data_IF_604113135089
#
_entry.id   IF_604113135089
#
_cell.length_a   1.000
_cell.length_b   1.000
_cell.length_c   1.000
_cell.angle_alpha   90.00
_cell.angle_beta   90.00
_cell.angle_gamma   90.00
#
_symmetry.space_group_name_H-M   'P 1'
#
loop_
_entity.id
_entity.type
_entity.pdbx_description
1 polymer ?
#
# COMPACT_ATOMS: atom_id res chain seq x y z
N UNK A 1 -10.83 3.36 -9.60
CA UNK A 1 -9.25 4.08 -10.01
C UNK A 1 -8.70 3.20 -8.64
N UNK A 2 -7.30 2.84 -9.25
CA UNK A 2 -6.00 2.42 -8.42
C UNK A 2 -5.92 3.72 -7.26
N UNK A 3 -6.19 4.86 -7.49
CA UNK A 3 -5.37 5.98 -6.28
C UNK A 3 -6.90 6.03 -5.25
N UNK A 4 -7.78 6.05 -5.62
CA UNK A 4 -8.93 5.77 -4.34
C UNK A 4 -8.71 4.47 -3.53
N UNK A 5 -8.16 3.16 -4.24
CA UNK A 5 -8.07 1.80 -3.73
C UNK A 5 -6.54 2.02 -2.87
N UNK A 6 -5.67 2.83 -3.80
CA UNK A 6 -4.50 2.70 -2.68
C UNK A 6 -4.47 3.65 -1.41
N UNK A 7 -5.26 4.78 -1.34
CA UNK A 7 -5.87 5.78 -0.09
C UNK A 7 -6.91 4.84 0.82
N UNK A 8 -7.73 4.01 0.54
CA UNK A 8 -8.44 3.11 0.97
C UNK A 8 -7.57 2.14 1.96
N UNK A 9 -6.77 1.42 1.54
CA UNK A 9 -5.49 0.48 1.87
C UNK A 9 -4.69 1.09 2.72
N UNK A 10 -4.50 2.40 2.25
CA UNK A 10 -3.26 3.38 3.33
C UNK A 10 -3.97 3.50 4.79
N UNK A 11 -5.29 3.90 4.89
CA UNK A 11 -6.00 4.25 5.62
C UNK A 11 -6.85 3.45 6.91
N UNK A 12 -7.13 2.57 6.11
CA UNK A 12 -7.98 1.11 6.97
C UNK A 12 -7.34 0.07 6.74
N UNK A 13 -6.04 -0.69 6.15
CA UNK A 13 -5.47 -1.77 6.48
C UNK A 13 -4.26 -1.82 6.59
N UNK A 14 -4.08 -3.02 7.32
CA UNK A 14 -2.52 -3.40 8.02
C UNK A 14 -1.98 -3.89 6.69
N UNK A 15 -0.56 -2.95 6.68
CA UNK A 15 0.18 -3.39 5.26
C UNK A 15 1.86 -3.66 6.01
N UNK A 16 2.47 -4.40 5.34
CA UNK A 16 3.83 -4.04 5.48
C UNK A 16 4.52 -3.05 4.50
N UNK A 17 4.10 -2.97 3.08
CA UNK A 17 4.69 -2.09 2.03
C UNK A 17 3.50 -2.03 1.26
N UNK A 18 3.27 -0.50 0.90
CA UNK A 18 2.33 -0.60 -0.20
C UNK A 18 2.84 0.76 -0.89
N UNK A 19 2.84 0.47 -1.75
CA UNK A 19 3.83 1.11 -3.43
C UNK A 19 2.62 1.21 -4.72
N UNK A 20 2.41 2.91 -4.62
CA UNK A 20 2.02 3.02 -5.94
C UNK A 20 3.00 3.07 -6.92
N UNK A 21 3.29 2.58 -8.35
CA UNK A 21 3.98 2.25 -9.66
C UNK A 21 3.42 3.11 -10.82
N UNK A 22 4.34 3.88 -11.56
CA UNK A 22 3.50 4.33 -12.76
C UNK A 22 2.00 5.45 -12.88
N UNK A 23 2.32 5.97 -11.75
CA UNK A 23 1.07 6.93 -10.84
C UNK A 23 -0.16 6.10 -10.96
N UNK A 24 0.30 5.52 -10.57
CA UNK A 24 -1.43 4.65 -9.60
C UNK A 24 -1.39 3.28 -10.89
N UNK A 25 -1.02 3.37 -12.02
CA UNK A 25 -1.16 1.85 -13.28
C UNK A 25 -1.14 0.88 -12.20
N UNK A 26 -0.26 0.92 -11.50
CA UNK A 26 -0.27 -0.44 -10.35
C UNK A 26 -0.48 -0.01 -8.84
N UNK A 27 -0.73 -1.18 -8.05
CA UNK A 27 -0.85 -0.89 -6.85
C UNK A 27 -0.10 -2.31 -6.04
N UNK A 28 0.89 -1.96 -5.35
CA UNK A 28 1.55 -3.40 -4.65
C UNK A 28 1.54 -3.30 -2.93
N UNK A 29 0.90 -4.29 -2.83
CA UNK A 29 0.74 -4.36 -1.01
C UNK A 29 1.43 -5.65 -0.70
N UNK A 30 2.01 -5.54 0.74
CA UNK A 30 2.50 -6.83 0.83
C UNK A 30 1.94 -6.52 2.57
N UNK A 31 1.99 -7.60 3.00
CA UNK A 31 1.75 -8.14 4.40
C UNK A 31 2.53 -9.08 5.05
N UNK A 32 3.37 -9.13 6.37
CA UNK A 32 4.07 -9.87 7.10
C UNK A 32 3.35 -10.70 8.37
N UNK A 33 3.15 -9.67 9.34
CA UNK A 33 2.13 -10.30 10.59
C UNK A 33 1.83 -8.61 10.94
N UNK A 34 0.97 -8.87 11.87
CA UNK A 34 0.60 -7.32 12.13
C UNK A 34 1.89 -6.80 13.48
N UNK A 35 2.28 -7.55 13.73
CA UNK A 35 3.63 -6.99 15.16
C UNK A 35 4.65 -6.24 13.87
N UNK A 36 4.87 -6.93 12.75
CA UNK A 36 5.81 -7.15 11.80
C UNK A 36 5.99 -6.18 10.58
N UNK A 37 4.52 -5.53 10.80
CA UNK A 37 4.05 -4.72 9.39
C UNK A 37 4.78 -3.34 9.43
N UNK A 38 5.64 -3.21 8.94
CA UNK A 38 6.20 -1.49 8.90
C UNK A 38 5.23 -0.43 8.14
N UNK A 39 4.25 -0.41 7.92
CA UNK A 39 3.35 0.33 6.79
C UNK A 39 3.72 0.99 6.10
N UNK A 40 4.84 1.06 5.60
CA UNK A 40 5.54 1.60 4.47
C UNK A 40 5.12 1.84 3.28
N UNK A 41 5.23 3.63 3.08
CA UNK A 41 4.46 3.81 1.81
C UNK A 41 5.23 4.18 0.79
N UNK A 42 5.31 3.83 -0.70
CA UNK A 42 6.47 4.05 -1.31
C UNK A 42 5.75 4.22 -2.96
N UNK A 43 6.44 5.05 -3.57
CA UNK A 43 5.62 6.00 -4.90
C UNK A 43 6.74 5.72 -5.76
N UNK A 44 6.49 4.88 -6.65
CA UNK A 44 8.02 4.56 -8.05
C UNK A 44 7.26 5.18 -9.26
#
# INVERSE_FOLDING_TARGET
ENKKLFELIRDNLPFDQLIDESNYSWVHVSYVSTSKNRKQILSL
#
